data_IF_750373577751
#
_entry.id   IF_750373577751
#
_cell.length_a   1.000
_cell.length_b   1.000
_cell.length_c   1.000
_cell.angle_alpha   90.00
_cell.angle_beta   90.00
_cell.angle_gamma   90.00
#
_symmetry.space_group_name_H-M   'P 1'
#
loop_
_entity.id
_entity.type
_entity.pdbx_description
1 polymer ?
#
# COMPACT_ATOMS: atom_id res chain seq x y z
N UNK A 1 -52.08 48.60 53.54
CA UNK A 1 -50.10 48.86 53.03
C UNK A 1 -49.34 47.51 53.45
N UNK A 2 -49.53 46.98 52.21
CA UNK A 2 -48.36 44.93 52.30
C UNK A 2 -47.29 45.59 52.12
N UNK A 3 -46.30 44.93 53.51
CA UNK A 3 -45.02 44.78 52.79
C UNK A 3 -44.45 43.54 53.73
N UNK A 4 -44.11 43.16 52.79
CA UNK A 4 -43.41 41.40 52.52
C UNK A 4 -42.46 40.56 53.55
N UNK A 5 -42.34 39.64 53.81
CA UNK A 5 -40.88 39.17 55.03
C UNK A 5 -39.88 39.12 53.51
N UNK A 6 -39.08 39.41 53.60
CA UNK A 6 -37.11 39.58 53.22
C UNK A 6 -36.19 38.36 53.98
N UNK A 7 -36.43 36.98 53.15
CA UNK A 7 -35.61 35.93 53.97
C UNK A 7 -34.19 36.16 52.96
N UNK A 8 -33.06 36.54 53.81
CA UNK A 8 -32.15 37.13 52.86
C UNK A 8 -31.23 35.52 53.16
N UNK A 9 -31.30 34.92 51.55
CA UNK A 9 -30.62 33.58 51.03
C UNK A 9 -28.93 33.85 51.11
N UNK A 10 -28.03 33.46 51.76
CA UNK A 10 -26.62 33.82 51.57
C UNK A 10 -26.27 32.33 51.17
N UNK A 11 -25.99 32.68 49.82
CA UNK A 11 -25.19 31.61 49.02
C UNK A 11 -24.04 31.84 49.15
N UNK A 12 -23.16 30.67 49.77
CA UNK A 12 -22.16 30.41 49.63
C UNK A 12 -21.58 30.02 48.49
N UNK A 13 -20.86 30.80 48.15
CA UNK A 13 -20.09 30.66 46.74
C UNK A 13 -19.27 29.81 47.13
N UNK A 14 -19.02 28.18 46.71
CA UNK A 14 -18.29 27.38 47.11
C UNK A 14 -16.80 27.75 45.91
N UNK A 15 -15.88 28.04 46.06
CA UNK A 15 -14.36 28.62 44.62
C UNK A 15 -14.19 26.98 44.84
N UNK A 16 -14.57 26.26 43.64
CA UNK A 16 -13.60 24.79 43.46
C UNK A 16 -12.54 25.19 42.82
N UNK A 17 -11.68 25.12 43.08
CA UNK A 17 -10.50 24.93 42.55
C UNK A 17 -10.22 24.88 41.19
N UNK A 18 -10.04 25.51 40.51
CA UNK A 18 -9.78 24.79 39.22
C UNK A 18 -9.13 23.32 39.26
N UNK A 19 -9.42 21.94 39.29
CA UNK A 19 -8.47 21.10 39.48
C UNK A 19 -7.15 20.97 38.32
N UNK A 20 -6.32 21.02 39.00
CA UNK A 20 -4.89 20.50 38.12
C UNK A 20 -5.03 19.88 37.13
N UNK A 21 -5.71 20.35 35.80
CA UNK A 21 -5.50 19.82 34.33
C UNK A 21 -4.83 18.75 34.34
N UNK A 22 -5.11 17.23 34.72
CA UNK A 22 -3.80 16.43 34.93
C UNK A 22 -3.30 15.94 33.02
N UNK A 23 -1.97 16.48 32.69
CA UNK A 23 -1.64 16.22 31.54
C UNK A 23 -1.07 15.00 30.80
N UNK A 24 -2.53 14.70 30.35
CA UNK A 24 -2.68 12.97 29.99
C UNK A 24 -1.74 12.77 28.62
N UNK A 25 -0.64 14.23 28.27
CA UNK A 25 -0.22 14.12 26.68
C UNK A 25 1.04 14.55 26.96
N UNK A 26 2.39 13.82 26.81
CA UNK A 26 3.71 14.41 26.82
C UNK A 26 3.56 15.33 25.52
N UNK A 27 4.34 16.59 25.80
CA UNK A 27 4.13 17.47 24.36
C UNK A 27 5.43 16.39 23.61
N UNK A 28 5.18 16.57 22.32
CA UNK A 28 6.32 16.07 21.76
C UNK A 28 7.78 17.19 21.46
N UNK A 29 9.19 16.28 21.82
CA UNK A 29 10.15 17.39 22.02
C UNK A 29 10.14 17.73 20.61
N UNK A 30 10.53 19.57 20.83
CA UNK A 30 11.27 20.43 19.81
C UNK A 30 12.66 19.69 19.35
N UNK A 31 12.88 19.01 18.57
CA UNK A 31 14.40 18.88 17.64
C UNK A 31 14.75 19.71 16.55
N UNK A 32 15.99 19.58 16.46
CA UNK A 32 16.58 20.39 14.82
C UNK A 32 16.57 19.62 13.97
N UNK A 33 16.09 20.01 12.66
CA UNK A 33 15.14 19.43 11.35
C UNK A 33 15.99 20.15 10.34
N UNK A 34 17.06 20.28 10.38
CA UNK A 34 18.08 20.89 8.73
C UNK A 34 18.30 19.15 8.29
N UNK A 35 18.41 17.97 8.59
CA UNK A 35 18.65 17.09 7.85
C UNK A 35 17.69 16.58 7.16
N UNK A 36 16.44 17.00 7.53
CA UNK A 36 15.17 16.86 6.73
C UNK A 36 14.78 17.66 5.34
N UNK A 37 15.04 16.81 4.34
CA UNK A 37 15.31 17.73 2.95
C UNK A 37 15.05 17.29 1.90
N UNK A 38 13.64 16.00 1.95
CA UNK A 38 12.82 15.53 1.07
C UNK A 38 11.74 16.75 0.42
N UNK A 39 12.17 16.53 -1.15
CA UNK A 39 11.13 17.86 -1.59
C UNK A 39 9.42 17.60 -1.53
N UNK A 40 8.96 18.42 -1.02
CA UNK A 40 7.25 17.98 -0.69
C UNK A 40 6.25 17.04 -2.05
N UNK A 41 7.25 17.74 -3.00
CA UNK A 41 6.37 16.93 -4.31
C UNK A 41 6.99 15.01 -4.43
N UNK A 42 8.17 14.93 -3.83
CA UNK A 42 8.84 13.51 -3.73
C UNK A 42 7.74 12.66 -2.42
N UNK A 43 7.69 13.41 -1.81
CA UNK A 43 6.95 13.39 -0.41
C UNK A 43 5.66 12.59 -1.05
N UNK A 44 4.82 13.81 -1.49
CA UNK A 44 3.44 12.95 -2.53
C UNK A 44 3.48 12.27 -3.26
N UNK A 45 4.07 11.93 -4.15
CA UNK A 45 4.48 10.83 -5.26
C UNK A 45 4.65 9.59 -4.27
N UNK A 46 5.65 9.52 -3.58
CA UNK A 46 5.76 8.43 -2.61
C UNK A 46 4.69 8.15 -1.51
N UNK A 47 3.26 8.73 -1.27
CA UNK A 47 2.63 8.49 -0.46
C UNK A 47 1.34 8.00 -1.62
N UNK A 48 1.55 8.61 -2.82
CA UNK A 48 0.85 7.86 -3.80
C UNK A 48 1.42 6.47 -4.46
N UNK A 49 2.72 6.43 -4.19
CA UNK A 49 3.00 5.03 -4.35
C UNK A 49 2.44 4.03 -3.59
N UNK A 50 2.55 4.31 -2.11
CA UNK A 50 1.91 3.34 -1.05
C UNK A 50 0.63 2.92 -0.97
N UNK A 51 -0.12 4.43 -1.18
CA UNK A 51 -1.51 3.59 -1.93
C UNK A 51 -1.76 2.89 -3.19
N UNK A 52 -0.76 2.56 -4.29
CA UNK A 52 -0.47 1.88 -4.89
C UNK A 52 -0.17 0.71 -4.26
N UNK A 53 0.90 0.33 -3.81
CA UNK A 53 1.24 -0.65 -3.20
C UNK A 53 0.13 -1.97 -2.80
N UNK A 54 -0.45 -0.84 -1.66
CA UNK A 54 -1.63 -1.32 -0.87
C UNK A 54 -3.14 -1.72 -1.96
N UNK A 55 -2.98 -0.95 -2.66
CA UNK A 55 -4.18 -1.32 -3.31
C UNK A 55 -3.84 -2.62 -4.05
N UNK A 56 -2.43 -3.01 -5.01
CA UNK A 56 -1.91 -4.12 -5.31
C UNK A 56 -2.41 -4.77 -4.41
N UNK A 57 -1.68 -5.12 -3.08
CA UNK A 57 -1.99 -6.63 -2.28
C UNK A 57 -3.22 -6.67 -1.96
N UNK A 58 -4.32 -5.55 -2.15
CA UNK A 58 -5.59 -6.26 -1.92
C UNK A 58 -6.02 -6.74 -2.95
N UNK A 59 -5.62 -6.54 -4.48
CA UNK A 59 -5.94 -6.93 -5.31
C UNK A 59 -5.79 -8.66 -5.82
N UNK A 60 -4.12 -8.69 -4.95
CA UNK A 60 -3.44 -10.54 -4.78
C UNK A 60 -4.62 -10.99 -4.21
N UNK A 61 -4.71 -10.12 -2.90
CA UNK A 61 -5.61 -11.08 -1.98
C UNK A 61 -6.91 -11.40 -2.71
N UNK A 62 -7.45 -10.51 -3.12
CA UNK A 62 -8.99 -10.99 -3.87
C UNK A 62 -8.46 -12.33 -4.76
N UNK A 63 -7.09 -12.24 -5.74
CA UNK A 63 -7.16 -13.14 -6.41
C UNK A 63 -6.62 -14.40 -5.98
N UNK A 64 -6.01 -14.70 -4.99
CA UNK A 64 -5.52 -15.86 -4.14
C UNK A 64 -6.95 -15.93 -3.29
N UNK A 65 -7.76 -15.56 -3.11
CA UNK A 65 -9.12 -16.19 -2.15
C UNK A 65 -10.53 -16.53 -3.02
N UNK A 66 -10.28 -15.93 -4.62
CA UNK A 66 -11.10 -16.45 -5.50
C UNK A 66 -10.42 -18.07 -5.92
N UNK A 67 -9.12 -18.02 -6.01
CA UNK A 67 -8.27 -19.59 -6.55
C UNK A 67 -8.45 -20.60 -5.43
N UNK A 68 -8.66 -19.77 -4.29
CA UNK A 68 -9.04 -20.74 -3.38
C UNK A 68 -10.64 -21.17 -3.27
N UNK A 69 -11.20 -21.09 -3.76
CA UNK A 69 -13.11 -21.27 -3.52
C UNK A 69 -13.24 -22.24 -3.72
N UNK A 70 -13.79 -23.19 -3.30
CA UNK A 70 -14.09 -24.85 -3.60
C UNK A 70 -14.67 -24.86 -5.38
N UNK A 71 -15.21 -24.26 -5.93
CA UNK A 71 -15.83 -24.48 -7.04
C UNK A 71 -14.77 -24.00 -8.18
N UNK A 72 -13.53 -23.39 -7.73
CA UNK A 72 -12.50 -23.07 -9.04
C UNK A 72 -11.19 -23.89 -8.55
N UNK A 73 -10.86 -24.40 -7.06
CA UNK A 73 -9.91 -25.45 -6.71
C UNK A 73 -8.74 -25.35 -7.71
N UNK A 74 -7.66 -24.06 -7.28
CA UNK A 74 -6.67 -24.19 -7.70
C UNK A 74 -5.51 -23.50 -6.48
N UNK A 75 -4.98 -24.46 -6.14
CA UNK A 75 -4.09 -24.17 -4.58
C UNK A 75 -3.06 -23.45 -5.19
N UNK A 76 -2.24 -23.92 -6.37
CA UNK A 76 -1.13 -23.23 -7.03
C UNK A 76 -1.02 -21.62 -6.91
N UNK A 77 -1.99 -21.33 -7.86
CA UNK A 77 -2.57 -19.93 -8.21
C UNK A 77 -2.89 -19.26 -6.97
N UNK A 78 -3.87 -20.14 -6.01
CA UNK A 78 -4.02 -19.84 -4.45
C UNK A 78 -2.89 -18.92 -4.29
N UNK A 79 -1.61 -19.89 -3.68
CA UNK A 79 -0.53 -19.71 -3.35
C UNK A 79 0.17 -18.62 -3.84
N UNK A 80 0.48 -18.64 -5.24
CA UNK A 80 0.96 -17.65 -5.91
C UNK A 80 0.64 -16.21 -6.14
N UNK A 81 -0.89 -15.96 -5.98
CA UNK A 81 -1.54 -14.43 -5.49
C UNK A 81 -1.34 -14.44 -4.35
N UNK A 82 -1.48 -15.48 -3.31
CA UNK A 82 -1.50 -15.11 -1.98
C UNK A 82 -0.02 -14.50 -1.23
N UNK A 83 0.98 -14.66 -2.48
CA UNK A 83 2.65 -14.40 -1.73
C UNK A 83 2.49 -13.05 -2.46
N UNK A 84 1.98 -12.90 -3.71
CA UNK A 84 2.13 -11.49 -4.00
C UNK A 84 1.19 -10.33 -3.31
N UNK A 85 0.08 -11.05 -2.92
CA UNK A 85 -0.35 -10.15 -1.62
C UNK A 85 0.73 -9.81 -0.36
N UNK A 86 1.33 -10.54 -0.37
CA UNK A 86 2.34 -10.46 0.99
C UNK A 86 3.68 -9.63 0.41
N UNK A 87 4.13 -9.87 -0.88
CA UNK A 87 5.01 -8.92 -0.98
C UNK A 87 4.57 -7.37 -1.61
N UNK A 88 3.45 -7.26 -2.09
CA UNK A 88 3.12 -6.28 -2.10
C UNK A 88 3.02 -4.83 -1.02
N UNK A 89 2.64 -6.03 0.11
CA UNK A 89 2.53 -5.17 1.24
C UNK A 89 3.69 -4.62 1.73
N UNK A 90 4.71 -5.57 1.66
CA UNK A 90 6.05 -5.71 1.88
C UNK A 90 6.89 -4.10 1.15
N UNK A 91 6.61 -4.00 0.12
CA UNK A 91 6.37 -2.75 -1.23
C UNK A 91 6.43 -1.67 0.13
N UNK A 92 5.10 -1.94 0.44
CA UNK A 92 4.12 -0.28 1.38
C UNK A 92 5.01 -0.29 1.96
N UNK A 93 5.21 -1.41 2.54
CA UNK A 93 6.00 -1.34 4.08
C UNK A 93 7.43 -0.34 3.56
N UNK A 94 8.25 -1.02 3.09
CA UNK A 94 9.67 -0.36 2.67
C UNK A 94 8.99 1.26 2.18
N UNK A 95 8.44 1.37 1.64
CA UNK A 95 8.61 3.03 1.21
C UNK A 95 7.72 3.72 2.59
N UNK A 96 7.12 3.07 3.30
CA UNK A 96 6.66 4.24 4.93
C UNK A 96 7.74 4.36 5.28
N UNK A 97 8.52 2.89 5.39
CA UNK A 97 10.23 3.39 6.15
C UNK A 97 11.19 3.97 5.88
N UNK A 98 11.20 4.56 4.40
CA UNK A 98 12.21 4.87 3.82
C UNK A 98 11.89 5.97 4.15
N UNK A 99 10.54 6.55 3.80
CA UNK A 99 9.81 7.90 4.37
C UNK A 99 10.20 8.79 5.90
N UNK A 100 10.12 7.60 6.53
CA UNK A 100 10.03 7.84 7.80
C UNK A 100 11.61 8.02 7.99
N UNK A 101 12.61 7.19 7.45
CA UNK A 101 14.36 7.23 7.67
C UNK A 101 14.64 9.12 7.33
N UNK A 102 13.95 9.06 6.27
CA UNK A 102 13.99 10.48 5.63
C UNK A 102 13.01 11.84 6.38
N UNK A 103 12.47 11.59 7.83
CA UNK A 103 12.06 12.49 8.54
C UNK A 103 10.05 12.69 8.12
N UNK A 104 9.84 12.10 7.12
CA UNK A 104 8.28 12.45 6.93
C UNK A 104 8.00 11.74 8.22
N UNK A 105 6.66 12.70 9.04
CA UNK A 105 6.49 12.23 10.20
C UNK A 105 4.64 12.33 9.52
N UNK A 106 4.46 11.48 9.01
CA UNK A 106 3.28 11.08 8.97
C UNK A 106 2.45 10.98 9.86
N UNK A 107 1.86 11.72 11.06
CA UNK A 107 0.83 12.11 12.28
C UNK A 107 0.12 11.43 11.52
N UNK A 108 -1.15 11.43 10.53
CA UNK A 108 -2.10 10.69 9.70
C UNK A 108 -1.97 9.63 8.71
N UNK A 109 -1.71 8.60 9.56
CA UNK A 109 -1.78 7.23 8.57
C UNK A 109 -2.31 7.18 7.31
N UNK A 110 -4.22 7.75 8.03
CA UNK A 110 -4.95 7.96 6.43
C UNK A 110 -4.42 8.25 5.37
N UNK A 111 -3.92 9.03 5.03
CA UNK A 111 -3.53 9.81 3.91
C UNK A 111 -2.45 8.86 3.48
N UNK A 112 -1.82 7.63 3.69
CA UNK A 112 -1.26 6.77 3.42
C UNK A 112 -2.10 5.55 2.97
N UNK A 113 -3.61 5.73 3.23
CA UNK A 113 -4.29 4.38 2.64
C UNK A 113 -5.20 4.67 1.27
N UNK A 114 -5.12 3.89 0.43
CA UNK A 114 -5.84 4.29 -0.95
C UNK A 114 -7.50 4.64 0.04
N UNK A 115 -8.43 5.33 -0.83
CA UNK A 115 -9.39 5.49 -0.31
C UNK A 115 -10.31 4.49 -0.22
N UNK A 116 -10.17 3.38 -1.26
CA UNK A 116 -10.95 2.59 -0.87
C UNK A 116 -10.31 1.46 -1.13
N UNK A 117 -10.56 0.00 0.29
CA UNK A 117 -9.52 -1.04 0.38
C UNK A 117 -10.05 -2.25 -0.38
N UNK A 118 -11.33 -2.02 -1.51
CA UNK A 118 -11.88 -2.82 -2.32
C UNK A 118 -11.27 -3.20 -3.52
N UNK A 119 -10.56 -4.49 -3.73
CA UNK A 119 -10.41 -4.67 -4.81
C UNK A 119 -11.11 -4.61 -6.21
N UNK A 120 -11.02 -4.52 -7.51
CA UNK A 120 -12.12 -3.69 -8.46
C UNK A 120 -12.37 -5.40 -9.12
N UNK A 121 -11.87 -6.45 -8.79
CA UNK A 121 -12.68 -7.58 -10.01
C UNK A 121 -12.60 -8.57 -8.13
N UNK A 122 -13.50 -9.37 -8.86
CA UNK A 122 -13.57 -10.45 -7.59
C UNK A 122 -13.64 -11.89 -8.28
N UNK A 123 -13.70 -12.16 -9.38
CA UNK A 123 -13.74 -13.06 -10.64
C UNK A 123 -13.31 -13.41 -12.00
N UNK A 124 -12.17 -14.15 -12.49
CA UNK A 124 -11.57 -14.53 -13.56
C UNK A 124 -12.18 -15.79 -14.10
N UNK A 125 -11.86 -15.82 -15.27
CA UNK A 125 -12.93 -17.08 -16.44
C UNK A 125 -11.44 -17.79 -15.93
N UNK A 126 -10.58 -18.26 -16.06
CA UNK A 126 -8.99 -19.09 -16.26
C UNK A 126 -8.14 -18.24 -15.61
N UNK A 127 -6.80 -18.68 -15.06
CA UNK A 127 -5.51 -18.72 -14.93
C UNK A 127 -5.07 -17.99 -15.84
N UNK A 128 -5.10 -17.99 -17.34
CA UNK A 128 -4.66 -17.25 -18.22
C UNK A 128 -5.14 -15.75 -17.89
N UNK A 129 -6.39 -15.70 -18.03
CA UNK A 129 -7.05 -14.02 -17.67
C UNK A 129 -6.65 -13.57 -16.22
N UNK A 130 -5.81 -14.80 -15.20
CA UNK A 130 -5.67 -13.64 -13.81
C UNK A 130 -4.18 -13.27 -13.91
N UNK A 131 -3.57 -14.18 -14.92
CA UNK A 131 -2.15 -13.89 -14.89
C UNK A 131 -1.55 -12.65 -16.01
N UNK A 132 -3.00 -12.58 -17.09
CA UNK A 132 -2.72 -11.10 -17.65
C UNK A 132 -3.03 -10.23 -17.30
N UNK A 133 -3.87 -10.12 -15.94
CA UNK A 133 -4.33 -9.32 -15.71
C UNK A 133 -3.11 -8.43 -14.58
N UNK A 134 -2.32 -9.93 -13.54
CA UNK A 134 -1.47 -9.26 -12.61
C UNK A 134 -0.30 -8.83 -13.45
N UNK A 135 0.13 -9.34 -14.42
CA UNK A 135 0.80 -8.88 -15.46
C UNK A 135 0.84 -7.53 -15.75
N UNK A 136 -0.34 -6.75 -16.21
CA UNK A 136 -0.99 -5.71 -16.31
C UNK A 136 -0.69 -4.79 -15.27
N UNK A 137 -1.51 -5.23 -14.15
CA UNK A 137 -0.53 -4.51 -12.56
C UNK A 137 0.24 -4.23 -12.78
N UNK A 138 1.45 -5.01 -12.85
CA UNK A 138 2.92 -5.06 -12.93
C UNK A 138 3.86 -4.20 -13.49
N UNK A 139 2.82 -3.57 -14.60
CA UNK A 139 3.11 -2.83 -15.96
C UNK A 139 2.85 -0.99 -15.36
N UNK A 140 1.57 -1.29 -14.09
CA UNK A 140 1.38 0.17 -14.57
C UNK A 140 1.79 0.22 -12.72
N UNK A 141 1.99 -0.58 -12.03
CA UNK A 141 3.19 -0.32 -10.72
C UNK A 141 4.33 0.15 -11.22
N UNK A 142 5.08 -0.27 -12.41
CA UNK A 142 6.47 -0.22 -12.67
C UNK A 142 6.05 1.49 -13.12
N UNK A 143 5.42 1.34 -14.27
CA UNK A 143 5.24 3.00 -14.85
C UNK A 143 5.07 3.71 -13.82
N UNK A 144 4.63 3.71 -12.89
CA UNK A 144 3.98 4.22 -11.56
C UNK A 144 5.67 4.73 -10.79
N UNK A 145 6.38 3.47 -10.31
CA UNK A 145 7.19 3.82 -10.10
C UNK A 145 8.34 5.31 -11.07
N UNK A 146 8.31 4.67 -11.95
CA UNK A 146 9.62 5.43 -13.34
C UNK A 146 8.96 7.06 -12.78
N UNK A 147 7.47 7.31 -12.54
CA UNK A 147 7.23 8.68 -12.66
C UNK A 147 7.92 9.26 -11.67
N UNK A 148 7.39 8.33 -10.33
CA UNK A 148 8.37 9.02 -9.13
C UNK A 148 10.03 9.56 -9.00
N UNK A 149 10.49 8.44 -10.02
CA UNK A 149 12.02 8.55 -9.89
C UNK A 149 12.27 9.72 -11.11
N UNK A 150 11.57 9.81 -12.37
CA UNK A 150 11.52 11.01 -12.81
C UNK A 150 11.31 12.50 -12.24
N UNK A 151 10.35 12.78 -11.50
CA UNK A 151 9.79 13.85 -10.41
C UNK A 151 11.00 13.63 -9.47
N UNK A 152 11.32 12.73 -8.91
CA UNK A 152 12.77 13.31 -7.50
C UNK A 152 13.99 13.45 -8.38
N UNK A 153 14.31 12.97 -9.59
CA UNK A 153 15.37 13.38 -9.85
C UNK A 153 15.50 14.80 -10.81
N UNK A 154 14.07 15.12 -11.23
CA UNK A 154 14.27 16.33 -11.89
C UNK A 154 13.16 17.25 -11.34
N UNK A 155 12.96 17.99 -10.40
CA UNK A 155 11.65 18.21 -9.43
C UNK A 155 11.39 19.58 -10.17
N UNK A 156 10.40 20.23 -10.16
CA UNK A 156 9.81 21.23 -10.45
C UNK A 156 10.55 22.67 -9.66
N UNK A 157 10.58 23.76 -10.71
CA UNK A 157 10.71 24.99 -9.56
C UNK A 157 12.54 24.85 -9.57
N UNK A 158 13.03 24.21 -10.10
CA UNK A 158 15.05 24.38 -9.76
C UNK A 158 15.01 23.79 -8.02
N UNK A 159 13.84 22.84 -7.58
CA UNK A 159 14.05 22.18 -6.32
C UNK A 159 15.22 21.04 -6.57
N UNK A 160 15.80 20.83 -5.59
CA UNK A 160 17.17 19.52 -5.01
C UNK A 160 16.46 18.32 -5.46
N UNK A 161 17.26 17.74 -6.68
CA UNK A 161 17.32 16.27 -6.85
C UNK A 161 17.42 15.48 -5.68
N UNK A 162 16.78 14.40 -5.44
CA UNK A 162 16.51 13.23 -4.17
C UNK A 162 17.26 11.92 -5.28
N UNK A 163 18.79 12.44 -4.95
CA UNK A 163 19.61 11.43 -5.43
C UNK A 163 19.32 9.84 -4.92
N UNK A 164 19.23 10.01 -3.92
CA UNK A 164 19.37 8.43 -2.53
C UNK A 164 18.18 8.08 -2.97
N UNK A 165 16.88 9.01 -2.72
CA UNK A 165 15.30 8.30 -3.58
C UNK A 165 15.50 7.29 -4.44
N UNK A 166 16.15 7.88 -5.78
CA UNK A 166 16.16 7.69 -7.03
C UNK A 166 16.61 6.61 -7.26
N UNK A 167 18.08 6.28 -6.44
CA UNK A 167 18.75 5.11 -6.25
C UNK A 167 18.23 4.16 -5.56
N UNK A 168 17.75 4.37 -4.48
CA UNK A 168 16.43 3.00 -3.87
C UNK A 168 15.90 2.89 -4.66
N UNK A 169 14.99 3.32 -5.61
CA UNK A 169 13.84 3.02 -6.58
C UNK A 169 14.29 2.47 -7.43
N UNK A 170 15.58 2.51 -7.77
CA UNK A 170 16.30 2.04 -9.10
C UNK A 170 16.58 1.13 -9.15
N UNK A 171 17.62 0.77 -7.77
CA UNK A 171 17.91 -0.39 -7.25
C UNK A 171 17.30 -1.62 -6.72
N UNK A 172 16.43 -1.46 -5.84
CA UNK A 172 15.13 -2.44 -5.29
C UNK A 172 14.57 -2.52 -5.75
N UNK A 173 13.44 -1.22 -6.15
CA UNK A 173 12.17 -1.76 -6.65
C UNK A 173 11.95 -1.57 -8.12
N UNK A 174 12.94 -1.18 -8.90
CA UNK A 174 12.43 -1.38 -10.21
C UNK A 174 13.34 -2.69 -11.02
N UNK A 175 14.43 -3.24 -10.47
CA UNK A 175 14.56 -4.45 -10.27
C UNK A 175 13.47 -5.75 -10.31
N UNK A 176 13.30 -5.64 -8.80
CA UNK A 176 12.09 -6.02 -8.28
C UNK A 176 10.97 -6.73 -9.71
N UNK A 177 10.34 -5.40 -10.08
CA UNK A 177 9.61 -5.11 -10.66
C UNK A 177 9.96 -5.98 -12.33
N UNK A 178 11.07 -5.72 -12.88
CA UNK A 178 11.21 -5.93 -13.90
C UNK A 178 11.55 -7.60 -13.89
N UNK A 179 12.22 -8.16 -13.07
CA UNK A 179 12.08 -9.64 -13.05
C UNK A 179 10.58 -9.89 -12.32
N UNK A 180 9.52 -9.73 -11.65
CA UNK A 180 8.29 -9.97 -11.36
C UNK A 180 7.51 -10.01 -12.92
N UNK A 181 7.58 -9.02 -13.38
CA UNK A 181 6.95 -8.72 -15.03
C UNK A 181 7.52 -9.69 -16.26
N UNK A 182 8.50 -10.19 -15.65
CA UNK A 182 9.60 -11.56 -16.89
C UNK A 182 8.57 -12.67 -16.47
N UNK A 183 8.87 -12.52 -15.22
CA UNK A 183 8.29 -14.31 -14.59
C UNK A 183 6.52 -14.44 -15.18
N UNK A 184 5.54 -13.17 -14.46
CA UNK A 184 4.21 -13.77 -15.01
C UNK A 184 4.22 -13.63 -16.62
N UNK A 185 4.56 -12.57 -17.37
CA UNK A 185 4.37 -13.00 -19.20
C UNK A 185 5.23 -14.58 -19.57
N UNK A 186 6.28 -15.00 -19.05
CA UNK A 186 6.66 -16.17 -19.11
C UNK A 186 5.73 -17.53 -18.69
N UNK A 187 5.01 -17.34 -17.07
CA UNK A 187 3.70 -18.41 -16.77
C UNK A 187 2.16 -17.87 -17.58
N UNK A 188 2.19 -16.88 -17.94
CA UNK A 188 1.22 -16.37 -18.94
C UNK A 188 1.44 -16.86 -20.44
N UNK A 189 2.07 -16.87 -20.95
CA UNK A 189 2.71 -17.58 -22.13
C UNK A 189 2.47 -19.02 -22.23
N UNK A 190 3.30 -20.07 -21.04
CA UNK A 190 3.24 -21.01 -20.80
C UNK A 190 1.85 -21.72 -20.63
N UNK A 191 1.34 -21.59 -19.95
CA UNK A 191 -0.21 -21.74 -19.45
C UNK A 191 -1.16 -21.13 -20.67
N UNK A 192 -1.18 -20.18 -21.78
CA UNK A 192 -1.97 -20.19 -22.36
C UNK A 192 -1.68 -21.20 -23.83
N UNK A 193 -0.52 -21.54 -24.18
CA UNK A 193 0.06 -22.84 -24.77
C UNK A 193 -0.55 -24.16 -24.42
N UNK A 194 -0.67 -24.23 -23.49
CA UNK A 194 -1.10 -25.28 -22.89
C UNK A 194 -2.73 -25.33 -22.58
N UNK A 195 -3.46 -24.16 -22.69
CA UNK A 195 -4.93 -24.10 -22.63
C UNK A 195 -5.39 -24.33 -23.79
N UNK A 196 -4.56 -23.90 -25.24
CA UNK A 196 -4.80 -23.55 -26.25
C UNK A 196 -4.96 -24.87 -27.11
N UNK A 197 -3.80 -25.79 -26.75
CA UNK A 197 -3.72 -27.61 -26.56
C UNK A 197 -4.72 -27.75 -26.10
N UNK A 198 -4.94 -28.27 -24.72
CA UNK A 198 -5.31 -28.96 -23.74
C UNK A 198 -6.31 -28.64 -22.49
N UNK A 199 -7.46 -27.34 -23.23
CA UNK A 199 -7.98 -26.76 -22.74
C UNK A 199 -7.85 -26.90 -21.07
N UNK A 200 -9.15 -27.06 -20.10
CA UNK A 200 -8.85 -27.04 -18.46
C UNK A 200 -7.68 -28.22 -18.25
N UNK A 201 -7.75 -29.32 -18.70
CA UNK A 201 -6.32 -30.23 -18.43
C UNK A 201 -5.10 -29.75 -18.27
N UNK A 202 -4.84 -28.68 -18.92
CA UNK A 202 -3.50 -27.45 -19.07
C UNK A 202 -3.87 -26.76 -17.83
N UNK A 203 -4.73 -25.70 -17.68
CA UNK A 203 -5.20 -25.09 -16.14
C UNK A 203 -4.67 -26.22 -14.93
N UNK A 204 -4.84 -27.74 -15.14
CA UNK A 204 -4.93 -28.15 -13.65
C UNK A 204 -3.38 -28.53 -13.56
N UNK A 205 -2.77 -29.36 -14.95
CA UNK A 205 -1.33 -29.35 -14.89
C UNK A 205 -0.43 -28.32 -14.27
N UNK A 206 -1.13 -26.99 -14.80
CA UNK A 206 -0.13 -26.12 -14.55
C UNK A 206 -0.18 -25.59 -12.95
N UNK A 207 -1.57 -25.19 -12.47
CA UNK A 207 -1.72 -25.75 -11.25
C UNK A 207 -1.10 -26.32 -9.92
N UNK A 208 -0.59 -27.39 -10.11
CA UNK A 208 -0.12 -28.53 -9.90
C UNK A 208 1.49 -27.89 -9.45
N UNK A 209 2.33 -27.86 -11.01
CA UNK A 209 3.61 -27.14 -10.75
C UNK A 209 3.45 -26.17 -10.13
N UNK A 210 2.67 -24.87 -10.49
CA UNK A 210 2.88 -23.71 -9.45
C UNK A 210 2.76 -24.13 -7.76
N UNK A 211 1.91 -25.20 -7.30
CA UNK A 211 2.11 -25.73 -5.79
C UNK A 211 3.09 -26.46 -5.79
N UNK A 212 3.64 -26.79 -6.62
CA UNK A 212 5.13 -27.63 -6.31
C UNK A 212 6.24 -26.66 -6.43
N UNK A 213 6.36 -25.45 -6.66
CA UNK A 213 7.47 -24.63 -7.24
C UNK A 213 8.22 -25.30 -8.44
N UNK A 214 7.42 -25.60 -9.48
CA UNK A 214 8.27 -26.02 -10.48
C UNK A 214 8.40 -25.35 -11.86
N UNK A 215 8.04 -23.82 -11.56
CA UNK A 215 7.41 -22.62 -12.08
C UNK A 215 8.03 -21.33 -11.66
#
# INVERSE_FOLDING_TARGET
>A
MNFIYGFLLVFGFVYVAPGVQSICQIPDAVIDTPWIDMVDSCTEELKDQVKMEIGASMTYLAMGAYFSRDSVSRPGFSKLFMQAADEEREHAIKLIEYMLMRGDVTRDFQNLLPASLTAPKLEWRDGVQALKDALAKEVNVTTNIRKVITNCETPPNGAKNDYHLVDYLTADFLDEQYRGQRDLAGKYTTLRKMMDTYGPIGEFLFDKKLLNGEL
#
